data_IF_522017119873
#
_entry.id   IF_522017119873
#
_cell.length_a   1.000
_cell.length_b   1.000
_cell.length_c   1.000
_cell.angle_alpha   90.00
_cell.angle_beta   90.00
_cell.angle_gamma   90.00
#
_symmetry.space_group_name_H-M   'P 1'
#
loop_
_entity.id
_entity.type
_entity.pdbx_description
1 polymer ?
#
# COMPACT_ATOMS: atom_id res chain seq x y z
N UNK A 1 38.63 0.70 0.27
CA UNK A 1 37.21 -0.01 -0.57
C UNK A 1 36.10 0.79 -0.17
N UNK A 2 35.10 1.19 -0.96
CA UNK A 2 33.67 1.54 -0.61
C UNK A 2 32.56 0.16 -0.11
N UNK A 3 32.43 0.11 1.14
CA UNK A 3 31.29 -1.25 1.19
C UNK A 3 30.15 -0.65 0.51
N UNK A 4 29.41 -0.28 -0.02
CA UNK A 4 28.48 -0.01 -0.96
C UNK A 4 28.52 -0.41 -2.35
N UNK A 5 30.04 -0.68 -2.72
CA UNK A 5 30.11 -1.06 -4.44
C UNK A 5 29.93 -2.86 -3.97
N UNK A 6 30.26 -3.18 -2.59
CA UNK A 6 30.42 -4.89 -2.68
C UNK A 6 28.89 -5.57 -2.43
N UNK A 7 27.85 -4.59 -2.49
CA UNK A 7 26.21 -4.71 -1.93
C UNK A 7 25.68 -5.37 -3.37
N UNK A 8 25.21 -6.17 -3.03
CA UNK A 8 24.57 -7.12 -4.80
C UNK A 8 22.95 -6.69 -4.25
N UNK A 9 22.57 -6.57 -5.47
CA UNK A 9 21.58 -6.57 -5.60
C UNK A 9 20.64 -7.79 -5.52
N UNK A 10 19.26 -8.29 -5.11
CA UNK A 10 18.61 -9.41 -4.91
C UNK A 10 16.65 -9.34 -5.39
N UNK A 11 16.51 -10.11 -5.52
CA UNK A 11 14.99 -10.80 -6.34
C UNK A 11 14.61 -11.38 -5.23
N UNK A 12 13.30 -11.08 -5.28
CA UNK A 12 12.42 -12.02 -4.09
C UNK A 12 11.08 -12.46 -5.61
N UNK A 13 11.28 -13.95 -5.57
CA UNK A 13 10.11 -14.32 -6.41
C UNK A 13 8.93 -14.35 -5.76
N UNK A 14 7.60 -14.32 -7.13
CA UNK A 14 6.51 -14.32 -6.63
C UNK A 14 5.58 -15.08 -5.50
N UNK A 15 6.52 -16.10 -5.30
CA UNK A 15 6.01 -17.24 -3.83
C UNK A 15 6.66 -17.23 -2.99
N UNK A 16 7.90 -16.44 -2.90
CA UNK A 16 8.62 -15.93 -1.53
C UNK A 16 7.95 -14.65 -1.20
N UNK A 17 7.41 -13.95 -1.12
CA UNK A 17 6.74 -12.54 -0.32
C UNK A 17 6.31 -12.93 0.94
N UNK A 18 6.30 -11.76 1.75
CA UNK A 18 6.62 -12.10 2.91
C UNK A 18 5.03 -11.33 3.19
N UNK A 19 4.19 -12.13 4.20
CA UNK A 19 2.60 -11.71 3.92
C UNK A 19 2.68 -10.17 5.30
N UNK A 20 1.70 -9.76 5.45
CA UNK A 20 1.94 -8.64 6.00
C UNK A 20 0.18 -8.33 7.08
N UNK A 21 0.42 -7.49 7.71
CA UNK A 21 -0.73 -7.41 8.42
C UNK A 21 -1.47 -6.35 7.90
N UNK A 22 -2.51 -6.44 7.21
CA UNK A 22 -3.30 -5.06 7.10
C UNK A 22 -4.86 -5.13 7.19
N UNK A 23 -5.57 -3.98 7.21
CA UNK A 23 -6.57 -3.21 7.52
C UNK A 23 -7.84 -3.58 6.63
N UNK A 24 -9.19 -4.58 7.27
CA UNK A 24 -10.32 -4.82 6.55
C UNK A 24 -9.96 -5.60 5.86
N UNK A 25 -10.90 -5.86 4.96
CA UNK A 25 -10.65 -6.79 4.10
C UNK A 25 -9.22 -7.01 3.05
N UNK A 26 -8.82 -5.96 3.26
CA UNK A 26 -7.61 -5.96 2.20
C UNK A 26 -6.53 -6.76 2.46
N UNK A 27 -5.56 -7.59 1.79
CA UNK A 27 -4.40 -8.35 2.05
C UNK A 27 -3.02 -7.80 1.41
N UNK A 28 -1.95 -8.04 2.42
CA UNK A 28 -0.92 -6.96 1.53
C UNK A 28 0.47 -8.27 1.31
N UNK A 29 1.42 -8.27 0.16
CA UNK A 29 1.98 -9.23 0.10
C UNK A 29 3.94 -8.30 -0.14
N UNK A 30 4.46 -8.24 0.52
CA UNK A 30 5.66 -7.36 0.33
C UNK A 30 6.75 -8.16 -0.24
N UNK A 31 7.47 -7.61 -1.31
CA UNK A 31 8.44 -7.91 -1.86
C UNK A 31 9.17 -7.43 -1.63
N UNK A 32 9.67 -5.82 -1.19
CA UNK A 32 11.08 -5.72 -0.74
C UNK A 32 10.36 -4.74 0.78
N UNK A 33 11.31 -5.66 1.89
CA UNK A 33 10.69 -5.19 3.09
C UNK A 33 12.46 -5.31 4.09
N UNK A 34 12.13 -5.14 5.00
CA UNK A 34 13.19 -4.84 6.18
C UNK A 34 13.60 -6.49 6.30
N UNK A 35 12.31 -7.42 6.32
CA UNK A 35 12.55 -8.69 6.70
C UNK A 35 13.33 -9.83 5.49
N UNK A 36 12.53 -9.35 4.74
CA UNK A 36 12.98 -10.23 3.33
C UNK A 36 14.30 -9.19 2.80
N UNK A 37 14.91 -8.09 2.82
CA UNK A 37 16.13 -7.80 2.21
C UNK A 37 17.11 -6.79 3.05
N UNK A 38 16.92 -7.04 4.16
CA UNK A 38 17.12 -5.83 5.08
C UNK A 38 16.87 -4.18 4.61
N UNK A 39 15.92 -3.87 3.60
CA UNK A 39 15.79 -2.13 3.36
C UNK A 39 15.83 -1.68 4.48
N UNK A 40 16.29 -0.44 4.58
CA UNK A 40 16.65 0.66 5.54
C UNK A 40 15.78 1.92 5.33
N UNK A 41 15.32 2.45 4.16
CA UNK A 41 14.60 3.45 3.66
C UNK A 41 13.09 3.66 3.03
N UNK A 42 13.01 1.87 2.33
CA UNK A 42 12.23 1.97 1.31
C UNK A 42 11.30 0.86 1.60
N UNK A 43 10.32 0.30 1.02
CA UNK A 43 9.23 -0.44 1.40
C UNK A 43 8.53 -0.74 0.19
N UNK A 44 8.17 -1.87 -0.58
CA UNK A 44 7.49 -2.25 -1.50
C UNK A 44 6.30 -3.47 -1.24
N UNK A 45 5.24 -3.53 -1.93
CA UNK A 45 4.04 -4.44 -1.50
C UNK A 45 2.95 -4.42 -2.98
N UNK A 46 2.26 -5.84 -2.57
CA UNK A 46 1.15 -5.61 -3.17
C UNK A 46 -0.29 -5.56 -2.50
N UNK A 47 -0.87 -4.73 -2.81
CA UNK A 47 -2.09 -4.83 -1.86
C UNK A 47 -3.50 -5.50 -2.61
N UNK A 48 -3.96 -5.83 -2.51
CA UNK A 48 -5.64 -6.52 -2.69
C UNK A 48 -6.57 -6.68 -1.90
N UNK A 49 -7.67 -6.06 -2.80
CA UNK A 49 -9.01 -5.95 -2.11
C UNK A 49 -10.08 -6.56 -3.17
N UNK A 50 -10.57 -7.84 -2.43
CA UNK A 50 -11.61 -8.58 -2.79
C UNK A 50 -12.12 -8.02 -3.53
N UNK A 51 -13.34 -8.25 -4.28
CA UNK A 51 -14.71 -7.42 -4.97
C UNK A 51 -15.60 -7.35 -3.99
N UNK A 52 -15.98 -6.21 -3.97
CA UNK A 52 -16.97 -5.38 -2.70
C UNK A 52 -16.79 -5.31 -1.47
N UNK A 53 -15.25 -5.22 -1.33
CA UNK A 53 -14.56 -4.88 -0.13
C UNK A 53 -13.96 -3.81 0.03
N UNK A 54 -13.42 -3.12 0.91
CA UNK A 54 -12.57 -1.71 1.72
C UNK A 54 -11.48 -2.43 3.03
N UNK A 55 -10.79 -1.36 2.67
CA UNK A 55 -9.97 -1.35 4.08
C UNK A 55 -10.44 -0.65 5.00
N UNK A 56 -10.03 -0.47 6.43
CA UNK A 56 -10.51 0.72 7.52
C UNK A 56 -9.71 2.13 6.85
N UNK A 57 -11.14 2.55 7.29
CA UNK A 57 -10.27 4.36 6.96
C UNK A 57 -8.94 3.94 8.26
N UNK A 58 -7.65 4.63 7.39
CA UNK A 58 -6.70 4.57 8.14
C UNK A 58 -5.81 5.95 7.72
N UNK A 59 -4.48 6.10 8.78
CA UNK A 59 -3.09 7.51 8.39
C UNK A 59 -2.30 6.37 8.32
N UNK A 60 -1.28 7.33 7.97
CA UNK A 60 0.53 6.68 8.17
C UNK A 60 1.05 7.61 8.96
N UNK A 61 1.28 7.62 10.03
CA UNK A 61 1.86 8.73 10.83
C UNK A 61 3.48 8.99 10.81
N UNK A 62 4.27 7.68 10.03
CA UNK A 62 5.68 7.97 10.20
C UNK A 62 6.19 8.08 8.73
N UNK A 63 5.35 7.74 7.38
CA UNK A 63 5.57 8.19 6.20
C UNK A 63 4.58 8.21 5.11
N UNK A 64 5.14 8.67 4.18
CA UNK A 64 3.89 8.89 3.00
C UNK A 64 4.47 7.47 1.87
N UNK A 65 3.07 7.22 1.11
CA UNK A 65 3.36 6.75 -0.10
C UNK A 65 3.15 7.00 -1.53
N UNK A 66 3.36 5.87 -2.39
CA UNK A 66 3.28 6.56 -3.95
C UNK A 66 2.02 5.10 -4.05
N UNK A 67 1.28 4.96 -4.76
CA UNK A 67 0.43 3.63 -5.07
C UNK A 67 0.05 3.74 -6.39
N UNK A 68 0.55 2.34 -7.05
CA UNK A 68 0.27 2.42 -8.91
C UNK A 68 -0.82 1.38 -8.42
N UNK A 69 -2.08 1.67 -9.73
CA UNK A 69 -3.24 0.83 -9.98
C UNK A 69 -2.76 -0.57 -11.16
N UNK A 70 -2.67 -1.67 -10.57
CA UNK A 70 -2.43 -2.39 -11.24
C UNK A 70 -3.09 -3.37 -12.22
N UNK A 71 -4.46 -3.51 -11.20
CA UNK A 71 -5.35 -4.01 -11.75
C UNK A 71 -6.99 -3.85 -10.91
N UNK A 72 -7.86 -3.64 -11.81
CA UNK A 72 -9.56 -3.37 -11.53
C UNK A 72 -9.74 -1.70 -11.23
N UNK A 73 -10.62 -1.43 -10.83
CA UNK A 73 -10.70 -0.07 -10.53
C UNK A 73 -11.75 0.11 -9.06
N UNK A 74 -11.63 0.74 -8.93
CA UNK A 74 -12.31 1.49 -7.07
C UNK A 74 -12.30 3.09 -7.14
N UNK A 75 -12.61 3.05 -5.66
CA UNK A 75 -12.51 4.32 -5.07
C UNK A 75 -11.78 4.50 -4.16
N UNK A 76 -11.02 5.88 -3.85
CA UNK A 76 -10.01 6.14 -2.92
C UNK A 76 -10.44 7.93 -2.33
N UNK A 77 -10.93 7.31 -1.33
CA UNK A 77 -11.60 8.07 0.14
C UNK A 77 -10.49 8.93 0.48
N UNK A 78 -10.66 9.94 0.78
CA UNK A 78 -9.44 10.44 1.55
C UNK A 78 -9.98 11.83 2.21
N UNK A 79 -9.10 12.81 3.36
CA UNK A 79 -9.70 13.60 3.62
C UNK A 79 -10.02 13.30 5.18
N UNK A 80 -10.23 14.38 6.57
CA UNK A 80 -10.91 14.00 7.40
C UNK A 80 -12.36 13.38 7.75
N UNK A 81 -13.06 13.61 6.93
CA UNK A 81 -14.21 13.09 7.10
C UNK A 81 -14.28 12.48 5.98
N UNK A 82 -13.48 11.15 4.90
CA UNK A 82 -13.29 10.86 3.79
C UNK A 82 -14.41 11.60 2.84
N UNK A 83 -14.56 12.70 3.05
CA UNK A 83 -15.09 13.59 2.18
C UNK A 83 -15.10 13.82 0.67
N UNK A 84 -13.68 13.15 0.36
CA UNK A 84 -13.06 13.74 -1.06
C UNK A 84 -13.31 12.33 -1.36
N UNK A 85 -13.73 12.36 -2.64
CA UNK A 85 -13.73 10.54 -3.50
C UNK A 85 -13.27 10.80 -4.93
N UNK A 86 -12.11 9.65 -4.68
CA UNK A 86 -11.09 9.82 -6.26
C UNK A 86 -11.56 8.43 -6.66
N UNK A 87 -11.81 8.29 -8.35
CA UNK A 87 -12.31 7.33 -8.72
C UNK A 87 -10.52 7.17 -9.23
N UNK A 88 -10.51 5.45 -9.16
CA UNK A 88 -9.46 5.48 -9.65
C UNK A 88 -9.52 3.59 -10.55
N UNK A 89 -8.44 3.77 -11.31
CA UNK A 89 -8.41 2.48 -12.32
C UNK A 89 -7.25 2.21 -12.91
N UNK A 90 -7.10 1.17 -13.40
CA UNK A 90 -5.42 0.89 -14.12
C UNK A 90 -4.98 1.87 -14.66
N UNK A 91 -3.62 1.99 -14.32
CA UNK A 91 -2.51 2.92 -14.58
C UNK A 91 -2.57 4.47 -14.10
N UNK A 92 -3.38 4.19 -13.39
CA UNK A 92 -3.54 5.89 -11.91
C UNK A 92 -2.07 5.71 -11.34
N UNK A 93 -1.86 6.74 -10.64
CA UNK A 93 -1.10 6.94 -9.48
C UNK A 93 -1.53 7.70 -8.53
N UNK A 94 -1.39 7.09 -7.15
CA UNK A 94 -2.39 8.01 -6.34
C UNK A 94 -0.59 8.29 -5.07
N UNK A 95 -0.98 9.20 -4.50
CA UNK A 95 0.17 10.21 -3.62
C UNK A 95 -0.70 10.03 -2.42
N UNK A 96 -0.12 9.66 -1.37
CA UNK A 96 -0.31 9.51 -0.22
C UNK A 96 0.08 10.48 0.76
N UNK A 97 0.15 11.43 1.39
CA UNK A 97 0.98 12.22 2.09
C UNK A 97 0.62 11.46 3.61
N UNK A 98 1.99 11.74 4.34
CA UNK A 98 1.76 11.78 5.62
C UNK A 98 0.92 12.39 6.37
N UNK A 99 0.48 11.08 7.25
CA UNK A 99 -0.97 11.56 8.42
C UNK A 99 -2.46 12.24 7.16
N UNK A 100 -2.23 11.58 5.99
CA UNK A 100 -3.56 11.56 5.40
C UNK A 100 -4.75 10.61 5.60
N UNK A 101 -5.38 10.78 5.65
CA UNK A 101 -6.54 9.68 6.23
C UNK A 101 -6.98 9.34 4.97
N UNK A 102 -7.68 7.82 4.89
CA UNK A 102 -7.69 7.62 3.69
C UNK A 102 -7.87 5.71 3.84
N UNK A 103 -8.96 5.67 2.40
CA UNK A 103 -9.11 4.31 2.23
C UNK A 103 -9.95 4.15 0.71
N UNK A 104 -8.97 2.88 0.62
CA UNK A 104 -9.52 2.12 -0.62
C UNK A 104 -10.72 1.65 -1.01
N UNK A 105 -11.71 1.48 -1.86
CA UNK A 105 -12.83 0.51 -1.58
C UNK A 105 -13.12 0.10 -3.40
N UNK A 106 -12.89 -0.93 -3.46
CA UNK A 106 -13.52 -1.78 -4.76
C UNK A 106 -14.80 -2.18 -4.55
N UNK A 107 -15.60 -1.80 -5.51
CA UNK A 107 -16.88 -1.50 -5.88
C UNK A 107 -17.46 -2.55 -6.97
N UNK A 108 -16.22 -3.30 -7.46
CA UNK A 108 -16.68 -4.32 -8.51
C UNK A 108 -17.16 -5.09 -7.88
N UNK A 109 -18.25 -6.50 -8.46
CA UNK A 109 -18.62 -7.61 -8.18
C UNK A 109 -17.93 -8.46 -8.27
N UNK A 110 -16.89 -8.58 -9.33
CA UNK A 110 -16.56 -10.00 -9.90
C UNK A 110 -14.83 -9.40 -9.86
N UNK A 111 -14.33 -8.62 -9.73
CA UNK A 111 -12.53 -8.54 -10.34
C UNK A 111 -12.23 -7.54 -9.15
N UNK A 112 -10.89 -8.52 -8.48
CA UNK A 112 -10.22 -7.60 -7.60
C UNK A 112 -9.59 -6.52 -8.11
N UNK A 113 -9.14 -5.43 -6.78
CA UNK A 113 -8.32 -4.37 -7.02
C UNK A 113 -7.25 -4.46 -6.79
N UNK A 114 -5.92 -4.39 -7.31
CA UNK A 114 -4.51 -4.63 -7.20
C UNK A 114 -3.39 -3.30 -6.78
N UNK A 115 -3.16 -2.98 -6.15
CA UNK A 115 -2.50 -1.82 -5.96
C UNK A 115 -0.89 -2.21 -5.56
N UNK A 116 -0.17 -1.41 -5.94
CA UNK A 116 1.58 -1.50 -6.14
C UNK A 116 1.59 -0.30 -4.98
N UNK A 117 2.15 -0.21 -3.79
CA UNK A 117 2.16 0.76 -2.82
C UNK A 117 3.66 0.32 -2.13
N UNK A 118 4.23 1.23 -2.67
CA UNK A 118 6.18 2.06 -2.01
C UNK A 118 5.93 3.11 -0.97
N UNK A 119 6.08 3.03 0.17
CA UNK A 119 6.97 4.17 1.37
C UNK A 119 8.30 4.22 1.54
N UNK A 120 8.59 5.20 2.21
CA UNK A 120 9.65 5.80 1.96
C UNK A 120 10.08 5.30 3.72
N UNK A 121 9.74 4.50 4.17
CA UNK A 121 10.16 3.86 5.64
C UNK A 121 9.66 2.35 5.48
N UNK A 122 10.91 0.95 5.94
CA UNK A 122 10.93 -0.16 5.71
C UNK A 122 9.78 -0.77 7.16
N UNK A 123 9.28 0.31 8.18
CA UNK A 123 8.84 0.03 9.10
C UNK A 123 7.48 0.85 9.26
N UNK A 124 6.34 1.13 9.06
CA UNK A 124 5.15 1.68 9.05
C UNK A 124 4.25 1.79 10.53
N UNK A 125 3.91 3.09 10.63
CA UNK A 125 3.24 3.41 12.11
C UNK A 125 1.46 3.43 11.35
N UNK A 126 0.64 3.13 11.51
CA UNK A 126 -0.66 2.90 10.81
C UNK A 126 -1.11 3.26 12.45
N UNK A 127 -2.54 4.02 12.15
CA UNK A 127 -3.72 4.14 13.02
C UNK A 127 -4.67 4.16 12.33
N UNK A 128 -5.85 3.38 12.36
CA UNK A 128 -6.76 3.41 12.62
C UNK A 128 -7.80 4.46 12.70
N UNK A 129 -8.51 5.12 11.84
CA UNK A 129 -9.30 6.74 11.93
C UNK A 129 -10.56 6.17 12.33
N UNK A 130 -11.42 7.18 13.19
CA UNK A 130 -12.92 6.86 13.44
C UNK A 130 -13.27 8.10 12.48
N UNK A 131 -14.01 8.19 11.62
CA UNK A 131 -14.50 9.27 11.04
C UNK A 131 -16.14 9.62 11.53
N UNK A 132 -15.97 11.26 12.21
CA UNK A 132 -17.18 11.70 12.94
C UNK A 132 -18.25 12.49 11.89
#
# INVERSE_FOLDING_TARGET
>A
MNKHTEAECKVIKSDGLEVEISSGSMTRLAGVSQGLVGAEGIHLAVANIPPGCASSPHHHVNCESAIYVSKGSGRFLTGPQLETTLDIEVGDFIYVPQGSVHQPINDSLSDPLELIVARNTPVEIVEEYEVS
#
